data_IF_012761204030
#
_entry.id   IF_012761204030
#
_cell.length_a   1.000
_cell.length_b   1.000
_cell.length_c   1.000
_cell.angle_alpha   90.00
_cell.angle_beta   90.00
_cell.angle_gamma   90.00
#
_symmetry.space_group_name_H-M   'P 1'
#
loop_
_entity.id
_entity.type
_entity.pdbx_description
1 polymer ?
#
# COMPACT_ATOMS: atom_id res chain seq x y z
N UNK A 1 2.18 7.46 -7.00
CA UNK A 1 1.60 6.33 -6.15
C UNK A 1 1.38 4.97 -6.76
N UNK A 2 2.00 4.03 -6.44
CA UNK A 2 1.13 2.94 -7.13
C UNK A 2 -0.07 2.35 -6.41
N UNK A 3 -1.33 2.13 -6.94
CA UNK A 3 -2.25 1.76 -5.94
C UNK A 3 -2.77 0.24 -6.52
N UNK A 4 -2.85 -0.81 -5.87
CA UNK A 4 -3.15 -2.34 -6.42
C UNK A 4 -5.31 -2.44 -6.12
N UNK A 5 -5.94 -3.20 -6.38
CA UNK A 5 -7.67 -3.93 -6.16
C UNK A 5 -7.59 -4.89 -6.17
N UNK A 6 -7.91 -5.32 -4.92
CA UNK A 6 -8.56 -6.73 -5.54
C UNK A 6 -10.08 -7.29 -5.07
N UNK A 7 -10.46 -8.22 -6.07
CA UNK A 7 -11.73 -8.59 -6.06
C UNK A 7 -12.43 -8.72 -4.50
N UNK A 8 -12.31 -8.88 -3.49
CA UNK A 8 -11.86 -9.24 -2.14
C UNK A 8 -12.67 -7.20 -1.67
N UNK A 9 -12.50 -6.73 -2.17
CA UNK A 9 -12.85 -4.94 -2.13
C UNK A 9 -13.64 -4.26 -3.06
N UNK A 10 -14.75 -3.54 -2.57
CA UNK A 10 -15.52 -2.41 -3.52
C UNK A 10 -14.99 -1.43 -3.62
N UNK A 11 -15.47 -0.72 -4.69
CA UNK A 11 -14.95 0.75 -5.00
C UNK A 11 -14.99 1.66 -3.57
N UNK A 12 -16.16 1.77 -2.63
CA UNK A 12 -15.86 2.56 -1.20
C UNK A 12 -14.50 2.14 -0.77
N UNK A 13 -13.53 1.03 -0.67
CA UNK A 13 -12.80 0.87 0.25
C UNK A 13 -11.61 1.48 -0.22
N UNK A 14 -11.16 2.00 -1.53
CA UNK A 14 -9.83 2.79 -2.46
C UNK A 14 -10.66 3.79 -3.29
N UNK A 15 -11.40 4.16 -3.27
CA UNK A 15 -12.01 5.75 -3.71
C UNK A 15 -11.86 6.87 -2.76
N UNK A 16 -11.88 6.57 -1.65
CA UNK A 16 -11.77 7.86 -0.96
C UNK A 16 -10.03 7.94 -0.44
N UNK A 17 -9.14 7.25 -0.57
CA UNK A 17 -7.83 7.37 -0.84
C UNK A 17 -7.76 7.82 -2.11
N UNK A 18 -8.07 7.55 -3.09
CA UNK A 18 -8.00 7.92 -4.70
C UNK A 18 -8.09 9.38 -4.72
N UNK A 19 -9.03 9.56 -4.05
CA UNK A 19 -9.82 11.54 -3.79
C UNK A 19 -8.95 12.33 -3.27
N UNK A 20 -8.67 11.46 -1.62
CA UNK A 20 -7.64 12.72 -1.24
C UNK A 20 -6.14 12.67 -1.69
N UNK A 21 -5.51 11.18 -2.34
CA UNK A 21 -4.32 11.52 -3.09
C UNK A 21 -4.37 12.80 -4.32
N UNK A 22 -5.42 12.66 -5.35
CA UNK A 22 -5.74 13.25 -6.19
C UNK A 22 -5.80 15.01 -6.03
N UNK A 23 -6.48 14.94 -4.90
CA UNK A 23 -7.17 16.37 -4.53
C UNK A 23 -6.03 17.76 -4.40
N UNK A 24 -4.96 16.35 -3.32
CA UNK A 24 -3.66 16.73 -3.06
C UNK A 24 -2.45 17.12 -4.26
N UNK A 25 -2.94 16.74 -5.49
CA UNK A 25 -1.78 16.77 -6.50
C UNK A 25 -1.01 15.84 -6.73
N UNK A 26 -1.51 14.85 -6.38
CA UNK A 26 -0.82 13.53 -6.19
C UNK A 26 -1.18 12.70 -7.61
N UNK A 27 -0.62 12.04 -8.04
CA UNK A 27 -0.93 11.07 -9.00
C UNK A 27 -1.24 9.25 -8.76
N UNK A 28 -1.46 8.53 -9.22
CA UNK A 28 -1.73 7.05 -8.97
C UNK A 28 -0.90 6.54 -10.24
N UNK A 29 -0.60 5.24 -10.41
CA UNK A 29 -0.38 4.34 -11.69
C UNK A 29 -0.74 2.62 -11.08
N UNK A 30 -1.27 2.20 -11.50
CA UNK A 30 -1.59 1.24 -11.58
C UNK A 30 -1.35 -0.19 -12.54
N UNK A 31 -0.29 -0.95 -12.59
CA UNK A 31 0.28 -2.20 -13.33
C UNK A 31 -0.10 -3.46 -13.71
N UNK A 32 -1.37 -3.73 -12.67
CA UNK A 32 -1.86 -4.88 -11.98
C UNK A 32 -0.76 -6.00 -11.17
N UNK A 33 0.64 -5.81 -11.10
CA UNK A 33 1.32 -6.50 -10.42
C UNK A 33 1.57 -5.37 -8.98
N UNK A 34 1.36 -6.23 -7.54
CA UNK A 34 1.34 -5.85 -6.54
C UNK A 34 2.71 -6.14 -5.80
N UNK A 35 2.86 -6.53 -6.82
CA UNK A 35 4.55 -7.65 -6.09
C UNK A 35 5.53 -6.43 -6.72
N UNK A 36 5.56 -6.11 -7.95
CA UNK A 36 6.58 -5.04 -9.08
C UNK A 36 6.29 -3.54 -7.98
N UNK A 37 4.84 -3.12 -7.55
CA UNK A 37 4.52 -2.10 -7.52
C UNK A 37 5.50 -1.65 -6.11
N UNK A 38 5.13 -3.14 -5.23
CA UNK A 38 5.98 -2.89 -3.68
C UNK A 38 7.21 -2.43 -4.08
N UNK A 39 7.71 -3.09 -4.73
CA UNK A 39 9.49 -3.27 -5.71
C UNK A 39 9.85 -1.70 -5.73
N UNK A 40 9.17 -1.31 -6.82
CA UNK A 40 9.19 -0.11 -6.98
C UNK A 40 9.36 1.27 -6.61
N UNK A 41 7.81 0.83 -5.15
CA UNK A 41 8.08 1.86 -4.21
C UNK A 41 9.72 1.84 -3.18
N UNK A 42 9.92 0.68 -2.72
CA UNK A 42 11.10 0.49 -2.25
C UNK A 42 12.23 0.85 -2.98
N UNK A 43 12.52 0.72 -4.18
CA UNK A 43 13.07 1.52 -5.21
C UNK A 43 13.30 2.92 -5.57
N UNK A 44 12.37 3.55 -4.73
CA UNK A 44 11.99 5.26 -5.15
C UNK A 44 11.57 5.42 -5.92
N UNK A 45 11.20 4.44 -6.85
CA UNK A 45 10.55 4.85 -7.82
C UNK A 45 8.94 5.74 -8.64
N UNK A 46 8.98 4.95 -6.95
CA UNK A 46 7.28 5.35 -6.52
C UNK A 46 7.22 5.70 -5.02
N UNK A 47 6.41 6.93 -4.59
CA UNK A 47 6.49 7.39 -3.45
C UNK A 47 6.02 6.68 -2.58
N UNK A 48 4.92 5.77 -2.98
CA UNK A 48 4.86 4.65 -2.10
C UNK A 48 3.40 3.41 -2.74
N UNK A 49 3.38 2.27 -2.25
CA UNK A 49 2.38 1.64 -2.65
C UNK A 49 0.94 1.25 -1.45
N UNK A 50 0.16 1.33 -2.27
CA UNK A 50 -0.99 0.97 -1.47
C UNK A 50 -2.22 -0.14 -1.90
N UNK A 51 -2.44 -1.26 -1.39
CA UNK A 51 -3.22 -1.76 -1.48
C UNK A 51 -4.50 -2.50 -0.54
N UNK A 52 -5.84 -2.61 -0.91
CA UNK A 52 -7.03 -2.48 0.34
C UNK A 52 -6.85 -3.96 0.81
N UNK A 53 -6.61 -5.01 -0.14
CA UNK A 53 -6.40 -6.03 0.59
C UNK A 53 -5.22 -6.53 -0.77
N UNK A 54 -4.13 -7.30 0.27
CA UNK A 54 -3.13 -8.12 -0.59
C UNK A 54 -3.21 -9.37 0.29
N UNK A 55 -2.57 -10.40 -0.58
CA UNK A 55 -2.24 -11.65 0.00
C UNK A 55 -1.02 -11.93 0.03
N UNK A 56 -0.69 -12.53 1.74
CA UNK A 56 0.38 -12.31 1.75
C UNK A 56 1.67 -12.90 1.33
N UNK A 57 1.44 -14.06 0.18
CA UNK A 57 3.01 -14.19 -0.82
C UNK A 57 3.19 -12.77 -1.76
N UNK A 58 1.91 -11.93 -1.95
CA UNK A 58 2.48 -10.78 -2.47
C UNK A 58 3.25 -9.65 -1.49
N UNK A 59 2.63 -9.12 -0.39
CA UNK A 59 3.10 -8.70 0.17
C UNK A 59 4.32 -8.96 1.31
N UNK A 60 4.45 -9.69 1.52
CA UNK A 60 5.81 -10.57 2.19
C UNK A 60 6.87 -10.19 1.57
N UNK A 61 7.44 -10.28 0.38
CA UNK A 61 8.21 -9.97 -0.31
C UNK A 61 8.31 -8.17 -0.33
N UNK A 62 7.49 -7.72 -0.71
CA UNK A 62 7.07 -6.15 -0.42
C UNK A 62 7.93 -5.48 0.88
N UNK A 63 7.74 -6.18 1.60
CA UNK A 63 7.72 -5.42 2.93
C UNK A 63 8.61 -6.01 3.37
N UNK A 64 9.58 -7.07 3.48
CA UNK A 64 11.25 -6.95 3.31
C UNK A 64 12.22 -5.71 2.66
N UNK A 65 11.26 -6.13 1.08
CA UNK A 65 12.33 -4.85 0.61
C UNK A 65 11.89 -3.08 0.94
N UNK A 66 10.67 -3.03 1.55
CA UNK A 66 10.53 -1.46 1.98
C UNK A 66 11.55 -1.37 3.45
N UNK A 67 11.61 -2.30 4.05
CA UNK A 67 11.97 -2.24 5.27
C UNK A 67 13.59 -2.23 5.23
N UNK A 68 14.26 -3.11 4.34
CA UNK A 68 15.75 -2.98 3.85
C UNK A 68 15.98 -1.40 2.85
N UNK A 69 15.20 -0.95 2.41
CA UNK A 69 14.98 0.03 1.81
C UNK A 69 14.87 1.65 3.27
N UNK A 70 14.83 1.24 4.25
CA UNK A 70 14.70 2.31 5.49
C UNK A 70 13.20 2.59 5.31
N UNK A 71 12.20 2.27 4.56
CA UNK A 71 10.95 2.56 4.48
C UNK A 71 9.86 1.91 5.70
N UNK A 72 8.55 2.59 5.31
CA UNK A 72 7.79 2.52 6.58
C UNK A 72 6.56 1.58 6.40
N UNK A 73 6.05 0.42 6.55
CA UNK A 73 4.57 -0.47 6.44
C UNK A 73 4.38 -0.56 7.46
N UNK A 74 2.48 -0.58 7.48
CA UNK A 74 2.11 -1.01 8.31
C UNK A 74 2.08 -2.64 9.06
N UNK A 75 1.46 -2.97 10.17
CA UNK A 75 1.60 -4.31 10.51
C UNK A 75 1.00 -5.13 9.83
N UNK A 76 1.00 -5.44 8.83
CA UNK A 76 0.57 -6.44 7.93
C UNK A 76 0.00 -7.88 8.55
N UNK A 77 1.11 -7.89 9.22
CA UNK A 77 1.08 -9.50 9.84
C UNK A 77 -0.45 -9.33 10.84
N UNK A 78 -1.01 -8.41 11.89
CA UNK A 78 -1.51 -8.90 12.36
C UNK A 78 -2.86 -9.28 12.05
N UNK A 79 -3.71 -9.36 13.59
CA UNK A 79 -4.96 -10.09 12.81
C UNK A 79 -5.19 -11.45 11.90
N UNK A 80 -4.28 -11.94 11.89
CA UNK A 80 -4.31 -13.15 11.10
C UNK A 80 -3.79 -13.13 9.47
N UNK A 81 -3.13 -11.81 9.42
CA UNK A 81 -2.68 -11.48 8.20
C UNK A 81 -2.06 -12.21 7.54
N UNK A 82 -1.09 -13.26 7.94
CA UNK A 82 -0.46 -14.47 7.13
C UNK A 82 -1.21 -15.36 6.56
N UNK A 83 -2.62 -15.64 7.19
CA UNK A 83 -3.41 -16.81 6.77
C UNK A 83 -4.69 -15.74 5.64
N UNK A 84 -5.04 -14.56 5.98
CA UNK A 84 -6.08 -14.25 5.42
C UNK A 84 -5.89 -12.50 4.01
N UNK A 85 -4.54 -12.21 4.43
CA UNK A 85 -3.70 -11.57 3.94
C UNK A 85 -4.79 -10.04 4.97
N UNK A 86 -4.22 -8.92 4.29
CA UNK A 86 -4.69 -7.45 5.14
C UNK A 86 -4.35 -6.10 4.24
N UNK A 87 -4.81 -5.09 4.57
CA UNK A 87 -4.62 -4.04 3.65
C UNK A 87 -2.78 -3.60 3.70
N UNK A 88 -2.26 -2.91 2.69
CA UNK A 88 -0.56 -3.19 2.60
C UNK A 88 -0.74 -1.49 2.17
N UNK A 89 -0.18 -0.79 2.98
CA UNK A 89 0.85 0.29 2.81
C UNK A 89 2.64 0.28 2.85
N UNK A 90 2.91 0.95 1.92
CA UNK A 90 4.36 0.67 1.98
C UNK A 90 5.07 2.35 1.35
N UNK A 91 5.63 2.89 1.95
CA UNK A 91 5.94 4.32 1.87
C UNK A 91 7.44 5.01 2.51
N UNK A 92 8.21 5.70 1.90
CA UNK A 92 9.41 6.48 2.49
C UNK A 92 8.68 7.07 4.30
N UNK A 93 9.48 7.19 5.13
CA UNK A 93 9.15 6.80 6.38
C UNK A 93 8.69 8.97 6.40
N UNK A 94 8.96 10.22 5.40
CA UNK A 94 8.40 11.09 5.66
C UNK A 94 7.33 11.31 5.04
N UNK A 95 6.93 10.30 4.15
CA UNK A 95 5.50 10.43 3.09
C UNK A 95 4.38 9.65 3.94
N UNK A 96 5.05 8.50 4.47
CA UNK A 96 3.84 7.32 5.42
C UNK A 96 2.99 7.65 6.08
N UNK A 97 3.34 9.20 7.13
CA UNK A 97 1.85 9.68 7.93
C UNK A 97 0.88 10.18 7.16
N UNK A 98 1.83 11.21 6.54
CA UNK A 98 0.35 11.67 5.64
C UNK A 98 -0.40 10.90 4.27
N UNK A 99 0.08 10.04 3.88
CA UNK A 99 -0.31 8.67 2.66
C UNK A 99 -1.19 7.97 3.77
N UNK A 100 -1.19 7.57 4.93
CA UNK A 100 -2.15 6.89 6.19
C UNK A 100 -3.22 7.72 6.46
N UNK A 101 -3.40 9.12 6.31
CA UNK A 101 -4.14 9.70 6.49
C UNK A 101 -5.38 9.95 5.88
N UNK A 102 -4.85 9.53 4.41
CA UNK A 102 -5.60 9.12 3.21
C UNK A 102 -6.83 8.07 3.02
N UNK A 103 -6.15 6.90 3.92
CA UNK A 103 -6.91 5.43 4.15
C UNK A 103 -8.14 5.69 5.18
N UNK A 104 -9.30 5.54 4.62
CA UNK A 104 -10.56 5.40 5.59
C UNK A 104 -10.81 4.05 5.96
N UNK A 105 -10.02 3.22 5.98
CA UNK A 105 -9.50 1.88 6.32
C UNK A 105 -8.53 1.67 7.83
N UNK A 106 -8.61 0.72 8.87
CA UNK A 106 -8.19 0.86 9.39
C UNK A 106 -6.63 -0.44 9.22
N UNK A 107 -5.39 1.01 9.25
CA UNK A 107 -4.20 -0.41 8.47
C UNK A 107 -4.01 -0.96 9.84
N UNK A 108 -4.00 -2.03 10.44
CA UNK A 108 -2.99 -2.54 10.94
C UNK A 108 -2.02 -2.26 10.69
#
# INVERSE_FOLDING_TARGET
MGVGTSHRVTPADFLPFLQALLSDGGMFIRNGSGALMSAWAAAGRLIGYYEPHMNPWDALPGLVLMREAGGASNDFLAQEGIQRGNPLLLASPTLYPQLKKMIPQPLH
#
